data_IF_686667669122
#
_entry.id   IF_686667669122
#
_cell.length_a   1.000
_cell.length_b   1.000
_cell.length_c   1.000
_cell.angle_alpha   90.00
_cell.angle_beta   90.00
_cell.angle_gamma   90.00
#
_symmetry.space_group_name_H-M   'P 1'
#
loop_
_entity.id
_entity.type
_entity.pdbx_description
1 polymer ?
#
# COMPACT_ATOMS: atom_id res chain seq x y z
N UNK A 1 -19.70 2.51 20.96
CA UNK A 1 -19.74 2.22 19.40
C UNK A 1 -18.29 2.46 19.45
N UNK A 2 -16.80 1.31 19.07
CA UNK A 2 -16.03 1.25 18.46
C UNK A 2 -15.99 2.31 17.09
N UNK A 3 -15.43 3.23 17.58
CA UNK A 3 -15.42 4.28 15.89
C UNK A 3 -14.14 3.51 15.07
N UNK A 4 -14.53 3.43 13.74
CA UNK A 4 -13.37 3.35 13.31
C UNK A 4 -12.12 4.27 13.03
N UNK A 5 -11.76 4.39 13.56
CA UNK A 5 -10.74 5.25 13.49
C UNK A 5 -9.68 5.14 12.62
N UNK A 6 -8.95 5.81 11.35
CA UNK A 6 -7.94 5.39 10.23
C UNK A 6 -7.96 4.82 9.57
N UNK A 7 -9.49 4.29 9.39
CA UNK A 7 -9.83 3.63 8.25
C UNK A 7 -10.25 4.47 6.94
N UNK A 8 -10.30 5.57 6.96
CA UNK A 8 -10.53 6.55 5.96
C UNK A 8 -9.30 6.89 5.29
N UNK A 9 -8.07 6.30 5.19
CA UNK A 9 -7.09 6.91 4.72
C UNK A 9 -6.64 5.99 3.13
N UNK A 10 -6.27 6.82 2.24
CA UNK A 10 -6.07 6.87 0.62
C UNK A 10 -4.88 5.72 0.75
N UNK A 11 -4.85 4.85 0.08
CA UNK A 11 -4.60 3.31 -0.49
C UNK A 11 -4.31 2.98 -1.88
N UNK A 12 -4.21 3.96 -2.72
CA UNK A 12 -4.54 4.06 -3.99
C UNK A 12 -3.40 3.35 -4.81
N UNK A 13 -2.14 3.75 -3.98
CA UNK A 13 -0.68 2.60 -4.37
C UNK A 13 -1.06 1.08 -4.74
N UNK A 14 -1.76 0.93 -3.75
CA UNK A 14 -2.17 -0.65 -3.12
C UNK A 14 -3.34 -1.38 -3.89
N UNK A 15 -4.15 -0.50 -4.31
CA UNK A 15 -5.15 -0.79 -5.32
C UNK A 15 -5.23 -0.49 -6.56
N UNK A 16 -4.04 -0.21 -6.79
CA UNK A 16 -3.41 -0.19 -8.41
C UNK A 16 -3.25 -1.57 -8.52
N UNK A 17 -3.89 -2.19 -10.44
CA UNK A 17 -4.10 -3.17 -10.73
C UNK A 17 -2.91 -4.02 -11.13
N UNK A 18 -1.73 -3.44 -10.92
CA UNK A 18 -0.40 -3.87 -11.25
C UNK A 18 0.38 -4.15 -9.52
N UNK A 19 -0.49 -3.84 -8.66
CA UNK A 19 0.14 -3.80 -7.38
C UNK A 19 -0.97 -4.85 -6.59
N UNK A 20 -2.50 -5.73 -6.89
CA UNK A 20 -2.72 -5.79 -6.33
C UNK A 20 -2.35 -7.25 -6.02
N UNK A 21 -1.97 -8.35 -6.77
CA UNK A 21 -1.12 -9.54 -6.81
C UNK A 21 -0.31 -9.52 -5.57
N UNK A 22 0.32 -8.16 -5.55
CA UNK A 22 1.48 -8.25 -4.15
C UNK A 22 0.85 -8.00 -2.67
N UNK A 23 -0.35 -8.10 -2.52
CA UNK A 23 -1.42 -8.02 -1.50
C UNK A 23 -1.80 -9.41 -1.26
N UNK A 24 -1.31 -10.23 -0.02
CA UNK A 24 -2.07 -11.41 0.65
C UNK A 24 -2.82 -11.32 0.87
N UNK A 25 -3.57 -10.46 1.36
CA UNK A 25 -5.17 -10.19 1.34
C UNK A 25 -5.44 -9.27 0.96
N UNK A 26 -7.30 -9.00 0.20
CA UNK A 26 -7.49 -8.10 -0.40
C UNK A 26 -7.94 -6.59 0.69
N UNK A 27 -8.12 -7.10 1.78
CA UNK A 27 -8.70 -6.24 2.82
C UNK A 27 -7.91 -5.65 3.91
N UNK A 28 -6.26 -6.03 3.81
CA UNK A 28 -5.36 -5.76 4.64
C UNK A 28 -3.85 -4.81 3.48
N UNK A 29 -4.34 -3.78 3.29
CA UNK A 29 -3.53 -2.90 2.39
C UNK A 29 -2.99 -1.76 2.95
N UNK A 30 -1.72 -1.14 2.46
CA UNK A 30 -0.45 -0.25 3.00
C UNK A 30 -1.46 1.39 2.68
N UNK A 31 -1.87 2.26 4.24
CA UNK A 31 -1.88 3.72 3.65
C UNK A 31 -0.96 4.18 2.98
N UNK A 32 -0.75 4.87 1.86
CA UNK A 32 -0.33 5.91 0.77
C UNK A 32 0.07 6.48 1.64
N UNK A 33 0.21 7.34 2.83
CA UNK A 33 1.22 8.85 3.43
C UNK A 33 2.37 7.81 4.38
N UNK A 34 2.27 6.47 4.65
CA UNK A 34 3.20 5.88 5.71
C UNK A 34 3.69 4.27 4.52
N UNK A 35 3.45 3.95 3.20
CA UNK A 35 3.63 3.03 2.93
C UNK A 35 5.35 3.39 2.55
N UNK A 36 5.65 2.40 2.41
CA UNK A 36 7.24 1.76 2.31
C UNK A 36 7.55 1.98 0.96
N UNK A 37 8.56 2.51 0.55
CA UNK A 37 8.44 3.10 -1.47
C UNK A 37 10.09 2.27 -1.32
N UNK A 38 10.14 1.10 -1.94
CA UNK A 38 11.52 0.46 -3.05
C UNK A 38 11.90 1.63 -4.24
N UNK A 39 13.06 1.38 -4.00
CA UNK A 39 13.76 2.04 -5.47
C UNK A 39 13.49 1.32 -6.29
N UNK A 40 12.78 1.98 -7.94
CA UNK A 40 12.63 1.42 -9.13
C UNK A 40 13.82 1.07 -9.71
N UNK A 41 13.09 0.15 -9.81
CA UNK A 41 13.74 -0.79 -10.94
C UNK A 41 13.93 -0.65 -12.13
N UNK A 42 14.51 -0.61 -13.47
CA UNK A 42 14.82 0.09 -14.33
C UNK A 42 13.53 -0.13 -15.69
N UNK A 43 13.05 0.34 -16.14
CA UNK A 43 11.99 -0.54 -17.26
C UNK A 43 10.58 -1.06 -16.48
N UNK A 44 10.63 -0.75 -14.88
CA UNK A 44 8.83 -1.06 -14.16
C UNK A 44 8.87 -0.60 -13.25
N UNK A 45 7.87 0.75 -13.82
CA UNK A 45 7.35 2.05 -12.81
C UNK A 45 6.81 1.05 -11.42
N UNK A 46 6.38 0.55 -11.44
CA UNK A 46 5.40 -0.22 -10.14
C UNK A 46 6.05 -0.90 -9.67
N UNK A 47 7.40 -1.13 -9.60
CA UNK A 47 8.32 -2.34 -9.00
C UNK A 47 8.27 -1.33 -7.37
N UNK A 48 8.36 -0.10 -7.45
CA UNK A 48 8.35 0.54 -6.12
C UNK A 48 7.59 0.37 -4.68
N UNK A 49 6.52 -0.65 -4.91
CA UNK A 49 5.59 -0.93 -4.18
C UNK A 49 5.57 -2.47 -3.10
N UNK A 50 5.71 -1.96 -1.98
CA UNK A 50 5.54 -3.31 -1.38
C UNK A 50 4.32 -3.04 0.01
N UNK A 51 3.78 -4.32 0.22
CA UNK A 51 2.51 -4.11 1.42
C UNK A 51 3.28 -4.10 2.37
N UNK A 52 3.86 -2.61 3.06
CA UNK A 52 4.28 -2.19 4.25
C UNK A 52 4.26 -0.87 4.66
N UNK A 53 4.37 -0.39 6.23
CA UNK A 53 3.86 0.75 6.55
C UNK A 53 4.91 1.06 7.43
N UNK A 54 5.61 2.28 7.51
CA UNK A 54 6.03 2.69 8.52
C UNK A 54 5.24 2.57 10.11
N UNK A 55 6.14 2.32 11.38
CA UNK A 55 5.43 2.26 12.63
C UNK A 55 6.42 3.13 13.48
N UNK A 56 5.68 4.05 14.35
CA UNK A 56 5.92 4.84 15.17
C UNK A 56 6.68 4.01 16.38
#
# INVERSE_FOLDING_TARGET
ELSAVGTKQSKRAAENPENRAKNRFTNVLPYDHSRVKLDCIDGNPNSDYINANYMP
#
